data_IF_787688524233
#
_entry.id   IF_787688524233
#
_cell.length_a   1.000
_cell.length_b   1.000
_cell.length_c   1.000
_cell.angle_alpha   90.00
_cell.angle_beta   90.00
_cell.angle_gamma   90.00
#
_symmetry.space_group_name_H-M   'P 1'
#
loop_
_entity.id
_entity.type
_entity.pdbx_description
1 polymer ?
#
# COMPACT_ATOMS: atom_id res chain seq x y z
N UNK A 1 -2.85 25.08 7.92
CA UNK A 1 -2.48 23.78 8.15
C UNK A 1 -1.81 23.68 6.21
N UNK A 2 -0.63 23.63 6.73
CA UNK A 2 0.43 24.33 5.33
C UNK A 2 0.19 22.69 3.97
N UNK A 3 -0.47 22.67 3.29
CA UNK A 3 -0.83 22.10 2.46
C UNK A 3 -0.11 21.42 1.16
N UNK A 4 0.80 22.47 0.83
CA UNK A 4 1.63 22.36 -0.12
C UNK A 4 2.71 21.57 -0.02
N UNK A 5 2.92 21.40 1.44
CA UNK A 5 4.10 20.05 1.83
C UNK A 5 3.33 18.58 1.82
N UNK A 6 2.08 18.82 2.29
CA UNK A 6 1.59 17.16 1.85
C UNK A 6 1.15 16.96 0.27
N UNK A 7 0.77 18.24 -0.53
CA UNK A 7 1.00 17.54 -2.01
C UNK A 7 2.27 17.35 -2.48
N UNK A 8 3.55 17.94 -2.16
CA UNK A 8 4.67 17.64 -2.01
C UNK A 8 4.61 15.94 -1.89
N UNK A 9 4.58 15.80 -0.79
CA UNK A 9 4.85 14.24 -0.88
C UNK A 9 3.64 13.21 -1.69
N UNK A 10 2.28 13.70 -1.60
CA UNK A 10 1.40 12.75 -2.75
C UNK A 10 2.29 12.68 -4.11
N UNK A 11 2.91 14.19 -4.80
CA UNK A 11 3.37 13.47 -5.74
C UNK A 11 4.64 12.90 -5.53
N UNK A 12 5.32 12.72 -4.67
CA UNK A 12 6.54 12.09 -4.77
C UNK A 12 6.21 10.15 -4.32
N UNK A 13 5.09 10.03 -4.22
CA UNK A 13 4.61 8.71 -4.08
C UNK A 13 3.95 8.48 -5.53
N UNK A 14 3.23 9.36 -6.05
CA UNK A 14 2.75 9.01 -7.51
C UNK A 14 3.95 8.97 -8.43
N UNK A 15 5.11 9.78 -8.18
CA UNK A 15 5.99 9.87 -8.73
C UNK A 15 6.94 8.06 -8.93
N UNK A 16 7.17 8.05 -7.53
CA UNK A 16 7.32 6.46 -7.39
C UNK A 16 6.76 5.45 -7.89
N UNK A 17 5.26 5.26 -7.96
CA UNK A 17 4.33 3.93 -8.87
C UNK A 17 4.59 4.56 -10.26
N UNK A 18 4.59 5.64 -10.89
CA UNK A 18 5.14 5.71 -12.29
C UNK A 18 6.28 5.38 -12.90
N UNK A 19 7.18 5.58 -12.00
CA UNK A 19 8.81 5.13 -12.69
C UNK A 19 9.25 3.75 -12.00
N UNK A 20 8.65 3.33 -11.09
CA UNK A 20 8.52 1.93 -10.77
C UNK A 20 7.16 1.06 -10.74
N UNK A 21 7.39 0.73 -12.00
CA UNK A 21 5.12 0.41 -12.07
C UNK A 21 5.70 -0.85 -11.94
N UNK A 22 6.57 -2.22 -11.70
CA UNK A 22 6.43 -3.54 -11.62
C UNK A 22 6.92 -3.42 -9.94
N UNK A 23 6.61 -4.64 -9.61
CA UNK A 23 6.54 -5.13 -8.03
C UNK A 23 7.78 -5.83 -8.04
N UNK A 24 8.56 -5.67 -6.57
CA UNK A 24 9.58 -7.06 -6.34
C UNK A 24 8.55 -8.05 -5.85
N UNK A 25 9.76 -9.23 -6.12
CA UNK A 25 9.53 -10.93 -5.41
C UNK A 25 9.10 -10.85 -4.41
N UNK A 26 9.11 -10.16 -3.21
CA UNK A 26 9.10 -9.91 -1.87
C UNK A 26 7.22 -9.54 -1.61
N UNK A 27 7.01 -9.10 -2.75
CA UNK A 27 5.55 -8.74 -2.81
C UNK A 27 4.95 -9.55 -3.71
N UNK A 28 4.98 -9.80 -4.40
CA UNK A 28 4.27 -11.15 -5.26
C UNK A 28 3.29 -11.90 -4.14
N UNK A 29 3.31 -12.46 -3.36
CA UNK A 29 2.11 -13.25 -2.07
C UNK A 29 1.18 -12.18 -2.18
N UNK A 30 0.95 -10.83 -1.19
CA UNK A 30 0.33 -9.90 -1.22
C UNK A 30 -0.54 -9.67 -2.38
N UNK A 31 0.28 -9.05 -3.50
CA UNK A 31 -0.36 -8.86 -4.39
C UNK A 31 -1.57 -9.42 -5.38
N UNK A 32 -0.98 -10.84 -5.03
CA UNK A 32 -1.71 -12.06 -5.21
C UNK A 32 -3.02 -11.93 -4.34
N UNK A 33 -2.54 -12.03 -3.46
CA UNK A 33 -3.78 -11.85 -2.64
C UNK A 33 -4.67 -10.87 -2.60
N UNK A 34 -4.56 -9.95 -2.69
CA UNK A 34 -4.80 -8.77 -3.54
C UNK A 34 -6.03 -9.18 -4.59
N UNK A 35 -4.86 -9.58 -5.68
CA UNK A 35 -5.78 -10.16 -7.41
C UNK A 35 -6.96 -10.98 -6.96
N UNK A 36 -6.94 -12.05 -6.38
CA UNK A 36 -7.37 -13.29 -6.10
C UNK A 36 -8.93 -12.58 -5.17
N UNK A 37 -8.98 -11.90 -4.07
CA UNK A 37 -9.70 -11.12 -3.51
C UNK A 37 -10.76 -10.32 -4.49
N UNK A 38 -9.69 -9.27 -5.47
CA UNK A 38 -10.79 -8.42 -6.22
C UNK A 38 -11.53 -9.38 -7.66
N UNK A 39 -10.89 -10.22 -7.90
CA UNK A 39 -10.91 -10.72 -9.59
C UNK A 39 -11.76 -11.97 -8.78
N UNK A 40 -11.66 -13.18 -7.87
CA UNK A 40 -12.23 -14.04 -7.62
C UNK A 40 -12.80 -14.23 -6.60
N UNK A 41 -12.82 -12.63 -5.82
CA UNK A 41 -13.83 -12.51 -4.35
C UNK A 41 -13.66 -13.95 -3.06
N UNK A 42 -15.25 -14.44 -3.67
CA UNK A 42 -15.54 -15.35 -2.70
C UNK A 42 -15.16 -17.04 -3.10
N UNK A 43 -15.05 -17.09 -4.25
CA UNK A 43 -14.81 -18.15 -4.67
C UNK A 43 -13.16 -19.13 -4.56
N UNK A 44 -12.90 -18.90 -3.32
CA UNK A 44 -11.77 -19.40 -2.85
C UNK A 44 -11.33 -21.01 -3.41
N UNK A 45 -11.55 -21.62 -4.16
CA UNK A 45 -11.43 -22.56 -5.13
C UNK A 45 -10.46 -22.16 -6.69
N UNK A 46 -10.56 -20.86 -6.33
CA UNK A 46 -9.71 -20.54 -7.64
C UNK A 46 -8.86 -19.00 -7.36
N UNK A 47 -8.27 -18.70 -6.09
CA UNK A 47 -7.43 -18.55 -5.91
C UNK A 47 -6.24 -19.46 -5.42
N UNK A 48 -5.13 -18.37 -6.12
CA UNK A 48 -3.76 -19.10 -6.37
C UNK A 48 -3.30 -19.00 -5.14
N UNK A 49 -3.31 -18.80 -3.51
CA UNK A 49 -2.70 -18.57 -2.81
C UNK A 49 -3.30 -20.59 -1.91
N UNK A 50 -3.81 -21.19 -2.48
CA UNK A 50 -4.53 -22.28 -2.29
C UNK A 50 -3.37 -23.69 -2.45
N UNK A 51 -2.83 -23.20 -3.84
CA UNK A 51 -2.12 -24.27 -5.13
C UNK A 51 -0.28 -23.76 -4.10
N UNK A 52 -0.37 -22.56 -4.06
CA UNK A 52 1.30 -21.91 -4.18
C UNK A 52 1.05 -21.42 -2.25
N UNK A 53 0.53 -22.07 -1.42
CA UNK A 53 1.01 -21.53 0.15
C UNK A 53 2.58 -21.33 0.18
N UNK A 54 2.82 -19.75 0.17
CA UNK A 54 4.25 -19.09 0.47
C UNK A 54 5.45 -19.81 1.03
N UNK A 55 6.35 -19.45 0.89
CA UNK A 55 7.43 -19.90 1.56
C UNK A 55 7.53 -19.43 3.47
N UNK A 56 7.28 -18.53 3.40
CA UNK A 56 6.82 -18.30 5.13
C UNK A 56 5.47 -17.72 4.99
N UNK A 57 5.20 -17.94 6.40
CA UNK A 57 3.33 -17.82 7.16
C UNK A 57 3.48 -15.98 6.86
N UNK A 58 2.98 -15.80 6.54
CA UNK A 58 2.31 -14.21 5.76
C UNK A 58 0.37 -13.53 6.29
N UNK A 59 0.58 -13.01 6.83
CA UNK A 59 -0.70 -12.72 6.84
C UNK A 59 -1.40 -11.67 5.80
N UNK A 60 -3.11 -12.53 5.58
CA UNK A 60 -3.79 -11.67 4.97
C UNK A 60 -4.46 -10.17 5.01
N UNK A 61 -4.24 -10.05 6.30
CA UNK A 61 -4.75 -8.71 6.29
C UNK A 61 -4.78 -7.53 5.70
N UNK A 62 -3.32 -7.47 5.41
CA UNK A 62 -2.95 -5.80 4.58
C UNK A 62 -3.37 -5.75 2.87
N UNK A 63 -3.60 -7.41 2.38
CA UNK A 63 -4.14 -7.62 1.33
C UNK A 63 -5.30 -7.34 1.34
N UNK A 64 -6.30 -7.70 1.89
CA UNK A 64 -7.83 -7.56 2.34
C UNK A 64 -8.33 -6.44 2.30
N UNK A 65 -7.19 -5.33 2.82
CA UNK A 65 -7.59 -4.45 3.49
C UNK A 65 -7.52 -3.60 2.23
N UNK A 66 -6.03 -4.27 1.67
CA UNK A 66 -5.62 -3.02 -0.25
C UNK A 66 -7.22 -3.57 -1.08
N UNK A 67 -7.13 -4.66 -0.69
CA UNK A 67 -8.39 -5.25 -2.08
C UNK A 67 -9.41 -4.45 -1.53
N UNK A 68 -9.91 -4.02 -0.35
CA UNK A 68 -11.26 -3.36 -0.07
C UNK A 68 -11.18 -2.33 -0.40
N UNK A 69 -9.76 -1.28 -0.18
CA UNK A 69 -9.60 0.05 -0.65
C UNK A 69 -9.50 0.47 -2.49
N UNK A 70 -9.45 -1.08 -3.10
CA UNK A 70 -9.69 -0.80 -4.59
C UNK A 70 -10.87 -1.21 -5.32
N UNK A 71 -11.72 -2.20 -4.64
CA UNK A 71 -12.75 -2.62 -4.41
C UNK A 71 -13.57 -2.36 -6.25
N UNK A 72 -13.71 -1.15 -6.22
CA UNK A 72 -14.04 -0.81 -7.66
C UNK A 72 -13.08 -0.86 -8.65
N UNK A 73 -11.80 -0.72 -8.42
CA UNK A 73 -11.43 -1.17 -9.68
C UNK A 73 -11.67 -1.90 -10.94
N UNK A 74 -11.46 -3.32 -10.70
CA UNK A 74 -11.94 -4.41 -11.48
C UNK A 74 -13.13 -3.77 -12.70
N UNK A 75 -14.17 -3.36 -12.34
CA UNK A 75 -15.26 -2.56 -12.94
C UNK A 75 -14.63 -1.71 -14.05
N UNK A 76 -13.72 -0.76 -13.18
CA UNK A 76 -12.91 0.02 -14.51
C UNK A 76 -12.21 -0.35 -15.55
N UNK A 77 -11.24 -1.59 -14.80
CA UNK A 77 -9.74 -1.69 -15.69
C UNK A 77 -10.01 -2.43 -16.47
N UNK A 78 -11.22 -3.62 -16.35
CA UNK A 78 -11.67 -4.60 -17.09
C UNK A 78 -10.65 -5.77 -16.68
N UNK A 79 -10.03 -6.03 -15.56
CA UNK A 79 -9.12 -6.72 -14.75
C UNK A 79 -7.91 -7.18 -16.08
N UNK A 80 -7.56 -5.80 -16.02
CA UNK A 80 -5.98 -5.60 -16.92
C UNK A 80 -4.84 -5.46 -15.37
N UNK A 81 -3.67 -6.64 -15.69
CA UNK A 81 -3.48 -6.90 -14.28
C UNK A 81 -1.87 -5.17 -13.59
N UNK A 82 -1.78 -4.53 -14.93
CA UNK A 82 -1.20 -3.05 -14.43
C UNK A 82 -2.01 -2.18 -14.12
N UNK A 83 -3.04 -2.01 -14.33
CA UNK A 83 -4.46 -1.01 -14.16
C UNK A 83 -4.57 -1.37 -12.75
N UNK A 84 -4.92 -2.48 -12.60
CA UNK A 84 -5.24 -3.24 -11.37
C UNK A 84 -4.25 -2.61 -10.40
N UNK A 85 -2.63 -3.14 -10.30
CA UNK A 85 -2.01 -2.85 -9.75
C UNK A 85 -1.57 -2.05 -9.34
N UNK A 86 -1.46 -0.54 -10.87
CA UNK A 86 -1.82 0.87 -10.30
C UNK A 86 -2.66 1.40 -9.40
N UNK A 87 -3.68 1.09 -9.82
CA UNK A 87 -5.04 1.37 -9.06
C UNK A 87 -4.99 1.10 -7.42
N UNK A 88 -4.65 -0.13 -7.17
CA UNK A 88 -4.22 -0.70 -5.71
C UNK A 88 -3.07 0.12 -5.04
N UNK A 89 -2.48 -0.05 -5.73
CA UNK A 89 -1.06 0.53 -5.17
C UNK A 89 -1.24 2.68 -5.17
N UNK A 90 -2.46 3.13 -6.32
CA UNK A 90 -2.57 4.76 -5.72
C UNK A 90 -3.71 5.04 -4.53
N UNK A 91 -4.42 3.73 -4.04
CA UNK A 91 -5.29 3.44 -3.12
C UNK A 91 -4.76 3.40 -2.22
N UNK A 92 -3.61 2.48 -1.93
CA UNK A 92 -2.77 2.57 -0.43
C UNK A 92 -2.06 3.96 -0.30
N UNK A 93 -1.37 4.28 -1.40
CA UNK A 93 -0.60 5.55 -1.09
C UNK A 93 -1.24 6.66 -0.80
N UNK A 94 -2.60 6.76 -1.33
CA UNK A 94 -3.20 7.91 -1.38
C UNK A 94 -3.84 7.51 0.71
N UNK A 95 -3.97 6.37 0.87
CA UNK A 95 -4.53 5.87 2.31
C UNK A 95 -3.28 6.53 3.62
N UNK A 96 -1.96 6.04 2.79
CA UNK A 96 -1.04 6.23 3.34
C UNK A 96 -0.19 7.59 3.60
N UNK A 97 -1.17 8.89 2.36
CA UNK A 97 -0.70 10.27 2.78
C UNK A 97 -1.85 10.75 3.51
N UNK A 98 -3.08 10.52 3.55
CA UNK A 98 -4.12 10.57 4.42
C UNK A 98 -3.63 10.48 5.99
N UNK A 99 -3.35 9.41 6.33
CA UNK A 99 -2.50 9.27 7.66
C UNK A 99 -1.36 10.16 7.89
N UNK A 100 -0.44 10.21 7.09
CA UNK A 100 0.83 11.37 7.47
C UNK A 100 0.07 12.52 6.93
N UNK A 101 -0.88 13.25 6.53
CA UNK A 101 -1.52 14.48 6.93
C UNK A 101 -1.95 14.38 8.43
N UNK A 102 -2.56 13.65 8.87
CA UNK A 102 -2.83 13.27 10.14
C UNK A 102 -1.77 13.49 11.02
N UNK A 103 -0.87 12.64 10.87
CA UNK A 103 0.20 12.45 11.54
C UNK A 103 1.01 14.40 12.01
N UNK A 104 0.91 15.01 11.00
CA UNK A 104 1.62 16.47 10.68
C UNK A 104 0.98 17.52 11.09
N UNK A 105 -0.48 17.13 10.84
CA UNK A 105 -1.56 18.21 11.63
C UNK A 105 -1.40 17.84 13.97
N UNK A 106 -0.87 16.64 13.65
CA UNK A 106 -0.43 16.52 15.38
C UNK A 106 0.43 16.94 15.84
N UNK A 107 1.72 17.07 15.11
CA UNK A 107 2.96 17.33 15.21
C UNK A 107 2.77 18.97 15.59
N UNK A 108 1.77 19.60 14.61
CA UNK A 108 1.90 20.91 14.41
C UNK A 108 1.38 21.62 15.39
N UNK A 109 0.35 20.85 16.25
CA UNK A 109 -0.04 21.30 17.82
C UNK A 109 0.42 20.82 18.85
N UNK A 110 1.33 19.44 18.54
CA UNK A 110 2.68 19.59 19.88
C UNK A 110 3.88 20.36 20.15
N UNK A 111 4.25 20.20 19.00
CA UNK A 111 5.37 20.98 18.93
C UNK A 111 5.50 21.87 17.80
N UNK A 112 4.67 22.19 17.29
CA UNK A 112 4.72 23.58 16.84
C UNK A 112 5.21 23.82 14.76
N UNK A 113 4.92 24.56 13.91
CA UNK A 113 4.71 24.40 12.75
C UNK A 113 5.71 24.05 12.30
N UNK A 114 7.09 24.87 12.42
CA UNK A 114 8.51 24.52 12.11
C UNK A 114 8.51 22.88 12.06
N UNK A 115 8.51 22.46 13.15
CA UNK A 115 8.79 20.67 12.96
C UNK A 115 7.94 20.40 12.42
N UNK A 116 6.67 20.89 12.55
CA UNK A 116 5.32 19.49 11.07
C UNK A 116 5.91 19.93 9.54
N UNK A 117 6.60 21.59 9.70
CA UNK A 117 7.14 21.50 8.47
C UNK A 117 8.70 20.34 7.82
N UNK A 118 9.13 20.80 8.63
CA UNK A 118 10.75 19.56 8.71
C UNK A 118 10.41 18.11 8.57
N UNK A 119 9.03 17.27 9.67
CA UNK A 119 8.40 16.23 8.92
C UNK A 119 8.10 15.93 7.63
N UNK A 120 7.06 17.23 6.94
CA UNK A 120 6.96 16.98 5.79
C UNK A 120 7.43 16.71 4.63
N UNK A 121 8.85 17.73 4.75
CA UNK A 121 9.78 18.03 3.70
C UNK A 121 10.88 17.06 3.74
N UNK A 122 11.46 16.37 5.03
CA UNK A 122 12.27 15.58 5.36
C UNK A 122 11.35 13.78 4.78
N UNK A 123 10.19 13.68 5.39
CA UNK A 123 9.71 12.73 4.49
C UNK A 123 9.03 12.91 2.55
N UNK A 124 9.11 13.79 2.01
CA UNK A 124 9.12 13.96 1.16
C UNK A 124 10.13 13.82 0.19
N UNK A 125 11.35 14.12 1.05
CA UNK A 125 12.62 14.22 0.49
C UNK A 125 13.12 13.00 0.41
N UNK A 126 13.07 12.23 1.32
CA UNK A 126 13.80 11.05 1.38
C UNK A 126 13.21 9.90 0.41
N UNK A 127 13.24 8.76 -0.37
CA UNK A 127 13.75 7.99 -1.38
C UNK A 127 12.55 7.12 -0.71
N UNK A 128 12.80 6.38 0.69
CA UNK A 128 12.43 5.04 1.49
C UNK A 128 11.22 5.46 1.67
N UNK A 129 10.53 6.46 2.25
CA UNK A 129 9.24 6.43 2.85
C UNK A 129 8.48 6.90 1.75
N UNK A 130 8.49 7.27 0.76
CA UNK A 130 7.51 7.97 -0.40
C UNK A 130 7.32 6.38 -1.35
N UNK A 131 8.20 5.79 -1.60
CA UNK A 131 8.72 5.03 -2.34
C UNK A 131 7.56 3.68 -1.75
N UNK A 132 7.66 3.44 -0.44
CA UNK A 132 6.94 2.04 0.39
C UNK A 132 5.67 2.77 0.60
N UNK A 133 5.56 3.59 0.97
CA UNK A 133 3.84 4.59 1.16
C UNK A 133 2.65 3.94 -0.15
N UNK A 134 3.11 3.32 -1.02
CA UNK A 134 2.21 2.69 -2.31
C UNK A 134 2.34 1.53 -2.11
N UNK A 135 3.31 0.70 -1.73
CA UNK A 135 4.28 -0.25 -1.76
C UNK A 135 2.92 -1.67 -0.50
N UNK A 136 3.06 -2.80 -1.19
CA UNK A 136 2.15 -4.23 -0.15
C UNK A 136 3.84 -5.07 0.45
N UNK A 137 4.13 -3.98 1.15
CA UNK A 137 5.34 -5.13 1.74
C UNK A 137 4.48 -6.04 3.08
N UNK A 138 4.87 -7.10 2.90
CA UNK A 138 4.54 -8.29 4.21
C UNK A 138 4.54 -7.82 5.52
N UNK A 139 3.64 -7.80 6.15
CA UNK A 139 3.71 -7.86 7.48
C UNK A 139 4.11 -9.29 8.15
N UNK A 140 5.38 -9.47 8.60
CA UNK A 140 5.53 -10.98 9.20
C UNK A 140 4.52 -10.64 10.48
N UNK A 141 3.85 -11.25 10.86
CA UNK A 141 3.86 -11.82 12.30
C UNK A 141 4.02 -13.51 12.56
N UNK A 142 5.48 -13.62 12.85
CA UNK A 142 5.44 -15.18 13.51
C UNK A 142 4.64 -15.24 14.46
N UNK A 143 4.05 -16.23 14.35
CA UNK A 143 3.82 -17.10 15.59
C UNK A 143 4.09 -18.49 15.12
N UNK A 144 5.12 -19.03 14.90
CA UNK A 144 5.73 -20.26 15.23
C UNK A 144 5.15 -21.50 16.15
N UNK A 145 3.91 -21.02 15.80
CA UNK A 145 3.19 -22.25 17.15
C UNK A 145 1.88 -22.63 16.00
N UNK A 146 2.40 -24.19 15.87
CA UNK A 146 1.08 -25.18 15.70
C UNK A 146 0.76 -25.27 14.41
N UNK A 147 0.94 -25.56 13.53
CA UNK A 147 -0.86 -26.07 12.10
C UNK A 147 -0.22 -27.88 11.80
N UNK A 148 -0.69 -28.75 12.23
CA UNK A 148 -0.55 -29.74 11.58
C UNK A 148 -0.81 -30.07 10.35
#
# INVERSE_FOLDING_TARGET
MELHWDILLLVAIVLHIYLAPFTKVEESFNLQAVHDALVHGTDLASWDHLQFPGAVPRTFLGALFASALAWPAPGFFHCSGLALLTAVRLAVGICSWASHVRLRAVVSRTWGVPEARALGLLTALQFHLPFYMSRLASTTTANNNNVV
#
